data_IF_533656209274
#
_entry.id   IF_533656209274
#
_cell.length_a   1.000
_cell.length_b   1.000
_cell.length_c   1.000
_cell.angle_alpha   90.00
_cell.angle_beta   90.00
_cell.angle_gamma   90.00
#
_symmetry.space_group_name_H-M   'P 1'
#
loop_
_entity.id
_entity.type
_entity.pdbx_description
1 polymer ?
#
# COMPACT_ATOMS: atom_id res chain seq x y z
N UNK A 1 2.94 20.98 1.20
CA UNK A 1 1.87 21.67 1.60
C UNK A 1 2.12 21.33 3.48
N UNK A 2 1.52 22.22 4.28
CA UNK A 2 1.10 21.38 5.62
C UNK A 2 -0.38 21.74 5.52
N UNK A 3 -1.26 20.45 5.67
CA UNK A 3 -2.44 20.96 6.34
C UNK A 3 -2.69 20.10 7.24
N UNK A 4 -3.91 20.14 7.59
CA UNK A 4 -4.84 19.12 9.08
C UNK A 4 -5.35 17.66 8.64
N UNK A 5 -4.90 16.81 9.46
CA UNK A 5 -5.74 15.39 8.70
C UNK A 5 -7.00 15.37 9.35
N UNK A 6 -7.54 16.54 9.99
CA UNK A 6 -8.65 16.39 9.90
C UNK A 6 -9.46 17.09 9.18
N UNK A 7 -8.95 17.57 8.37
CA UNK A 7 -9.94 18.24 7.00
C UNK A 7 -9.60 17.04 5.72
N UNK A 8 -9.08 15.78 6.13
CA UNK A 8 -8.95 15.09 5.17
C UNK A 8 -10.45 13.98 4.93
N UNK A 9 -10.92 13.86 3.80
CA UNK A 9 -11.91 12.79 3.84
C UNK A 9 -11.08 11.23 3.36
N UNK A 10 -11.45 10.51 4.27
CA UNK A 10 -11.10 8.82 3.40
C UNK A 10 -11.88 8.05 3.54
N UNK A 11 -11.80 7.47 2.14
CA UNK A 11 -13.31 6.74 1.77
C UNK A 11 -12.90 5.89 0.82
N UNK A 12 -13.25 4.10 0.67
CA UNK A 12 -13.55 3.28 -0.26
C UNK A 12 -14.08 4.26 -2.02
N UNK A 13 -12.44 3.49 -2.43
CA UNK A 13 -12.99 4.50 -4.13
C UNK A 13 -12.93 2.69 -5.07
N UNK A 14 -13.99 3.19 -5.60
CA UNK A 14 -14.59 2.00 -7.03
C UNK A 14 -13.06 1.98 -8.27
N UNK A 15 -13.55 1.10 -8.93
CA UNK A 15 -12.80 0.90 -10.30
C UNK A 15 -12.44 2.06 -11.39
N UNK A 16 -13.63 2.63 -11.55
CA UNK A 16 -13.88 4.65 -12.25
C UNK A 16 -12.81 5.35 -12.01
N UNK A 17 -12.11 5.27 -10.05
CA UNK A 17 -10.60 5.93 -10.11
C UNK A 17 -9.47 5.48 -10.54
N UNK A 18 -9.50 4.22 -11.29
CA UNK A 18 -7.76 3.51 -11.88
C UNK A 18 -6.99 4.97 -12.72
N UNK A 19 -8.22 5.76 -13.59
CA UNK A 19 -7.10 6.70 -14.28
C UNK A 19 -6.40 7.62 -13.15
N UNK A 20 -6.99 7.98 -12.31
CA UNK A 20 -6.37 8.59 -11.18
C UNK A 20 -5.35 7.99 -10.93
N UNK A 21 -5.41 6.99 -10.04
CA UNK A 21 -4.59 6.08 -9.42
C UNK A 21 -3.31 6.08 -10.42
N UNK A 22 -3.28 6.34 -11.28
CA UNK A 22 -2.38 5.96 -12.52
C UNK A 22 -1.73 7.55 -13.06
N UNK A 23 -2.70 8.62 -12.73
CA UNK A 23 -1.88 10.11 -12.77
C UNK A 23 -1.12 9.95 -11.49
N UNK A 24 -1.53 9.47 -10.43
CA UNK A 24 -0.63 10.25 -8.81
C UNK A 24 0.31 9.34 -8.97
N UNK A 25 0.57 7.90 -9.62
CA UNK A 25 1.31 7.09 -9.83
C UNK A 25 2.44 7.96 -11.06
N UNK A 26 2.04 8.47 -11.43
CA UNK A 26 3.07 8.84 -12.63
C UNK A 26 3.73 10.55 -12.33
N UNK A 27 3.40 10.79 -11.22
CA UNK A 27 3.67 11.97 -10.43
C UNK A 27 4.73 11.81 -9.64
N UNK A 28 4.86 10.68 -8.77
CA UNK A 28 5.35 10.14 -8.16
C UNK A 28 6.57 9.94 -8.61
N UNK A 29 6.52 9.17 -10.10
CA UNK A 29 8.01 8.87 -10.75
C UNK A 29 8.70 9.99 -11.37
N UNK A 30 7.99 10.80 -11.57
CA UNK A 30 7.94 12.42 -12.31
C UNK A 30 9.02 12.81 -11.08
N UNK A 31 8.56 13.18 -9.92
CA UNK A 31 9.30 13.38 -8.95
C UNK A 31 10.53 12.92 -8.18
N UNK A 32 10.42 11.78 -8.70
CA UNK A 32 11.89 10.97 -8.02
C UNK A 32 12.52 10.86 -9.33
N UNK A 33 12.62 12.12 -10.21
CA UNK A 33 13.74 11.55 -11.88
C UNK A 33 13.61 10.23 -12.29
N UNK A 34 12.26 10.07 -12.46
CA UNK A 34 12.60 8.44 -13.44
C UNK A 34 13.08 7.35 -12.99
N UNK A 35 13.82 7.45 -11.33
CA UNK A 35 14.24 6.12 -10.81
C UNK A 35 12.91 5.44 -10.42
N UNK A 36 12.69 4.57 -11.56
CA UNK A 36 11.60 3.36 -11.41
C UNK A 36 11.44 2.07 -9.93
N UNK A 37 12.95 2.14 -9.61
CA UNK A 37 13.17 0.81 -8.33
C UNK A 37 12.30 1.06 -6.75
N UNK A 38 12.44 2.14 -6.75
CA UNK A 38 11.71 1.65 -5.65
C UNK A 38 9.97 1.66 -5.31
N UNK A 39 9.17 1.75 -6.57
CA UNK A 39 7.83 1.34 -6.78
C UNK A 39 7.59 1.07 -8.24
N UNK A 40 6.83 -0.47 -8.13
CA UNK A 40 6.67 -1.25 -9.26
C UNK A 40 5.54 -0.23 -10.44
N UNK A 41 5.60 0.15 -11.07
CA UNK A 41 5.12 0.36 -12.25
C UNK A 41 3.39 -0.37 -12.23
N UNK A 42 2.25 -0.10 -11.61
CA UNK A 42 1.43 -0.55 -11.71
C UNK A 42 0.43 0.05 -13.23
N UNK A 43 -0.33 -1.00 -13.89
CA UNK A 43 -1.04 -0.70 -15.15
C UNK A 43 -2.75 -0.78 -14.78
N UNK A 44 -3.72 -0.54 -15.84
CA UNK A 44 -4.96 -0.69 -15.33
C UNK A 44 -5.69 -2.24 -15.24
N UNK A 45 -4.64 -2.85 -15.85
CA UNK A 45 -4.90 -4.85 -15.93
C UNK A 45 -4.22 -5.61 -14.37
N UNK A 46 -3.03 -4.48 -13.80
CA UNK A 46 -2.57 -5.05 -12.65
C UNK A 46 -3.45 -4.13 -10.85
N UNK A 47 -4.13 -3.07 -11.50
CA UNK A 47 -4.97 -2.38 -10.39
C UNK A 47 -6.62 -2.54 -10.27
N UNK A 48 -6.95 -3.30 -11.48
CA UNK A 48 -8.51 -3.86 -11.82
C UNK A 48 -8.62 -4.98 -10.82
N UNK A 49 -7.95 -5.95 -10.26
CA UNK A 49 -8.54 -6.97 -9.45
C UNK A 49 -8.02 -6.59 -8.11
N UNK A 50 -7.74 -5.22 -7.57
CA UNK A 50 -7.47 -4.90 -6.62
C UNK A 50 -8.91 -4.39 -5.90
N UNK A 51 -9.73 -4.66 -6.89
CA UNK A 51 -11.30 -3.82 -6.83
C UNK A 51 -12.10 -4.61 -5.92
N UNK A 52 -11.95 -6.36 -6.32
CA UNK A 52 -12.74 -7.23 -6.51
C UNK A 52 -12.75 -7.43 -4.60
N UNK A 53 -13.72 -7.60 -4.06
CA UNK A 53 -13.79 -7.70 -2.67
C UNK A 53 -13.26 -9.39 -2.23
N UNK A 54 -12.19 -9.50 -1.17
CA UNK A 54 -12.66 -8.30 -0.11
C UNK A 54 -11.61 -7.45 -0.12
N UNK A 55 -10.60 -7.10 -1.25
CA UNK A 55 -9.82 -6.45 -1.30
C UNK A 55 -10.29 -4.74 -1.40
N UNK A 56 -9.72 -3.83 -0.91
CA UNK A 56 -10.49 -2.79 -0.86
C UNK A 56 -9.01 -1.41 -0.83
N UNK A 57 -9.78 -0.45 -1.88
CA UNK A 57 -8.92 0.46 -2.09
C UNK A 57 -9.32 2.01 -1.49
N UNK A 58 -8.82 2.27 -1.18
CA UNK A 58 -8.88 3.66 0.37
C UNK A 58 -8.63 4.86 -0.96
N UNK A 59 -9.26 5.88 -1.16
CA UNK A 59 -8.39 7.16 -1.66
C UNK A 59 -8.92 8.07 -0.11
N UNK A 60 -7.99 9.53 -0.37
CA UNK A 60 -7.51 10.15 0.35
C UNK A 60 -7.70 11.40 -0.25
N UNK A 61 -8.83 12.41 0.34
CA UNK A 61 -9.33 13.39 -0.39
C UNK A 61 -8.67 14.75 1.06
N UNK A 62 -8.38 15.89 -0.45
CA UNK A 62 -8.60 17.30 0.44
C UNK A 62 -9.38 17.96 -0.63
N UNK A 63 -10.29 19.11 -0.22
CA UNK A 63 -11.21 19.76 -1.04
C UNK A 63 -11.20 19.48 -2.27
N UNK A 64 -11.79 18.25 -2.20
CA UNK A 64 -12.65 17.24 -3.15
C UNK A 64 -11.48 16.82 -4.10
N UNK A 65 -10.63 17.49 -4.08
CA UNK A 65 -9.58 16.57 -4.82
C UNK A 65 -8.46 15.16 -4.08
N UNK A 66 -8.51 14.42 -5.14
CA UNK A 66 -7.89 12.89 -3.98
C UNK A 66 -6.21 13.29 -4.28
N UNK A 67 -5.24 13.09 -3.09
CA UNK A 67 -4.36 13.38 -3.00
C UNK A 67 -3.49 12.42 -2.44
N UNK A 68 -4.10 11.32 -2.32
CA UNK A 68 -3.27 9.72 -1.86
C UNK A 68 -4.54 8.59 -2.04
N UNK A 69 -3.60 7.31 -2.29
CA UNK A 69 -4.74 6.11 -1.99
C UNK A 69 -3.40 5.24 -1.15
N UNK A 70 -4.76 4.07 -1.40
CA UNK A 70 -3.78 2.63 -0.41
C UNK A 70 -4.71 1.85 -1.13
N UNK A 71 -4.10 0.34 -0.77
CA UNK A 71 -4.70 -0.48 -1.81
C UNK A 71 -4.42 -2.01 -0.62
N UNK A 72 -4.96 -2.16 0.27
CA UNK A 72 -5.31 -3.61 0.50
C UNK A 72 -5.77 -4.85 -0.70
N UNK A 73 -4.83 -5.84 -0.60
CA UNK A 73 -5.13 -6.35 -1.63
C UNK A 73 -5.13 -8.10 -1.03
N UNK A 74 -6.65 -8.64 -1.15
CA UNK A 74 -6.85 -10.02 -0.61
C UNK A 74 -6.44 -10.87 -1.84
N UNK A 75 -4.75 -11.61 -1.99
CA UNK A 75 -4.22 -12.53 -2.95
C UNK A 75 -4.44 -13.91 -2.73
N UNK A 76 -5.19 -13.76 -1.90
CA UNK A 76 -5.55 -15.42 -1.60
C UNK A 76 -4.55 -16.61 -1.70
N UNK A 77 -4.74 -17.65 -2.50
CA UNK A 77 -3.81 -18.26 -2.78
C UNK A 77 -2.45 -18.61 -4.26
N UNK A 78 -2.90 -16.95 -4.63
CA UNK A 78 -1.81 -16.49 -5.93
C UNK A 78 -0.91 -16.48 -5.03
N UNK A 79 0.30 -17.00 -5.95
CA UNK A 79 1.50 -16.35 -5.89
C UNK A 79 1.92 -15.07 -5.35
N UNK A 80 0.96 -14.10 -5.33
CA UNK A 80 1.26 -12.87 -5.00
C UNK A 80 1.47 -12.19 -3.52
N UNK A 81 1.01 -13.55 -3.22
CA UNK A 81 0.38 -13.55 -1.57
C UNK A 81 1.64 -13.52 -0.77
N UNK A 82 1.87 -12.30 -0.18
CA UNK A 82 3.31 -12.04 0.84
C UNK A 82 3.54 -13.42 1.35
N UNK A 83 2.54 -13.86 2.22
CA UNK A 83 2.15 -14.87 3.06
C UNK A 83 3.33 -16.11 3.16
N UNK A 84 3.36 -16.35 1.99
CA UNK A 84 4.57 -17.87 1.24
C UNK A 84 5.98 -17.67 1.69
N UNK A 85 6.65 -16.00 1.80
CA UNK A 85 7.49 -15.78 2.72
C UNK A 85 7.83 -15.31 4.61
N UNK A 86 6.36 -15.83 4.65
CA UNK A 86 6.13 -15.64 5.95
C UNK A 86 6.10 -16.59 7.00
N UNK A 87 7.30 -17.60 7.71
CA UNK A 87 7.01 -18.95 8.34
C UNK A 87 5.90 -18.89 9.65
N UNK A 88 5.49 -17.97 10.34
CA UNK A 88 4.79 -17.55 11.37
C UNK A 88 3.22 -17.86 10.41
N UNK A 89 2.75 -17.23 9.56
CA UNK A 89 1.58 -17.77 8.55
C UNK A 89 1.26 -18.83 8.44
N UNK A 90 0.42 -19.82 9.06
CA UNK A 90 0.17 -21.01 8.70
C UNK A 90 -1.16 -20.84 7.71
N UNK A 91 -1.80 -20.54 6.97
CA UNK A 91 -2.63 -20.29 6.33
C UNK A 91 -2.08 -18.82 5.31
N UNK A 92 -1.93 -18.91 4.27
CA UNK A 92 -1.84 -17.57 3.67
C UNK A 92 -2.86 -16.72 2.95
N UNK A 93 -4.45 -17.60 3.31
CA UNK A 93 -5.80 -16.99 3.15
C UNK A 93 -6.17 -15.87 4.26
N UNK A 94 -5.28 -16.25 5.02
CA UNK A 94 -5.54 -15.37 6.21
C UNK A 94 -4.18 -14.11 6.23
N UNK A 95 -3.69 -13.64 5.12
CA UNK A 95 -2.89 -12.92 5.01
C UNK A 95 -3.50 -11.60 4.15
N UNK A 96 -3.42 -10.78 4.02
CA UNK A 96 -3.70 -9.40 2.69
C UNK A 96 -2.41 -8.94 2.85
N UNK A 97 -2.22 -8.43 1.82
CA UNK A 97 -0.60 -7.40 1.04
C UNK A 97 -1.57 -5.68 1.21
N UNK A 98 -0.42 -5.07 1.81
CA UNK A 98 -0.72 -3.59 1.78
C UNK A 98 0.07 -3.32 0.28
N UNK A 99 -0.27 -3.63 -0.86
CA UNK A 99 0.01 -3.80 -2.54
C UNK A 99 0.62 -2.21 -2.34
N UNK A 100 0.07 -1.03 -2.04
CA UNK A 100 0.74 0.00 -2.67
C UNK A 100 -0.05 1.16 -1.84
N UNK A 101 0.71 2.01 -1.37
CA UNK A 101 0.30 3.52 -0.33
C UNK A 101 0.83 4.65 -1.73
N UNK A 102 0.37 5.52 -2.20
CA UNK A 102 1.40 6.31 -3.01
C UNK A 102 0.58 8.09 -2.26
N UNK A 103 1.53 8.59 -1.91
CA UNK A 103 1.00 10.16 -1.37
C UNK A 103 1.19 11.47 -2.51
N UNK A 104 0.72 12.38 -3.28
CA UNK A 104 1.31 13.33 -4.49
C UNK A 104 2.23 13.77 -3.49
N UNK A 105 2.88 14.03 -4.07
CA UNK A 105 4.60 14.92 -3.80
C UNK A 105 4.38 15.73 -3.13
N UNK A 106 3.19 16.96 -3.09
CA UNK A 106 3.29 18.61 -2.46
C UNK A 106 2.33 17.97 -1.09
N UNK A 107 1.50 16.82 -1.04
CA UNK A 107 1.54 16.57 0.04
C UNK A 107 1.82 15.53 1.19
N UNK A 108 3.38 15.14 0.67
CA UNK A 108 4.18 14.38 1.84
C UNK A 108 4.38 14.86 3.47
N UNK A 109 4.84 14.19 3.92
CA UNK A 109 4.98 14.86 5.65
C UNK A 109 4.31 15.14 6.25
N UNK A 110 2.38 15.24 5.88
CA UNK A 110 1.74 15.04 6.95
C UNK A 110 0.86 13.69 7.52
N UNK A 111 1.99 12.98 7.48
CA UNK A 111 1.57 11.41 8.24
C UNK A 111 0.25 10.66 7.12
N UNK A 112 -0.24 11.37 5.97
CA UNK A 112 -1.18 10.45 5.09
C UNK A 112 -0.97 8.74 4.97
N UNK A 113 0.45 8.35 5.02
CA UNK A 113 0.80 7.17 4.37
C UNK A 113 0.52 6.25 5.85
N UNK A 114 0.98 7.29 6.92
CA UNK A 114 0.16 6.03 8.52
C UNK A 114 -0.97 6.30 7.90
N UNK A 115 -1.46 7.24 8.07
CA UNK A 115 -3.49 7.51 8.01
C UNK A 115 -4.04 6.49 7.41
N UNK A 116 -3.49 6.23 5.89
CA UNK A 116 -3.90 4.95 5.24
C UNK A 116 -3.55 3.39 5.74
N UNK A 117 -2.71 3.14 5.86
CA UNK A 117 -2.06 2.12 6.97
C UNK A 117 -3.06 1.69 7.92
N UNK A 118 -3.20 2.43 8.84
CA UNK A 118 -4.37 2.38 9.84
C UNK A 118 -6.07 1.85 9.91
N UNK A 119 -6.26 2.68 8.94
CA UNK A 119 -7.37 2.73 7.81
C UNK A 119 -7.50 1.41 7.41
N UNK A 120 -6.64 0.89 6.57
CA UNK A 120 -6.39 -0.30 5.38
C UNK A 120 -6.66 -1.61 6.95
N UNK A 121 -5.99 -1.40 7.95
CA UNK A 121 -5.73 -2.32 9.01
C UNK A 121 -7.53 -2.64 9.37
N UNK A 122 -7.48 -1.53 9.69
CA UNK A 122 -9.08 -1.74 10.32
C UNK A 122 -9.86 -2.38 9.59
N UNK A 123 -9.81 -2.19 7.85
CA UNK A 123 -10.36 -2.99 6.56
C UNK A 123 -10.16 -4.05 6.67
N UNK A 124 -9.03 -4.64 6.87
CA UNK A 124 -8.58 -6.15 7.15
C UNK A 124 -8.85 -7.03 8.12
N UNK A 125 -9.32 -6.37 9.68
CA UNK A 125 -10.14 -6.82 10.67
C UNK A 125 -10.92 -6.91 10.32
N UNK A 126 -12.13 -6.01 9.78
CA UNK A 126 -12.89 -6.16 9.46
C UNK A 126 -13.41 -7.41 8.38
N UNK A 127 -12.80 -7.87 7.83
CA UNK A 127 -12.71 -8.86 6.50
C UNK A 127 -12.53 -10.01 7.17
N UNK A 128 -11.91 -10.13 8.44
CA UNK A 128 -11.41 -11.26 8.97
C UNK A 128 -10.10 -11.67 9.04
N UNK A 129 -9.33 -11.02 8.28
CA UNK A 129 -7.53 -11.26 8.14
C UNK A 129 -6.96 -11.24 9.10
N UNK A 130 -6.18 -11.48 9.89
CA UNK A 130 -5.52 -12.01 11.09
C UNK A 130 -3.99 -11.04 10.92
N UNK A 131 -3.24 -11.56 9.55
CA UNK A 131 -1.79 -10.80 9.30
C UNK A 131 -1.83 -10.06 8.05
N UNK A 132 -1.39 -8.86 8.03
CA UNK A 132 -0.75 -7.98 6.89
C UNK A 132 0.42 -7.91 6.67
N UNK A 133 1.10 -7.84 5.61
CA UNK A 133 2.04 -7.95 4.85
C UNK A 133 2.25 -6.78 4.08
N UNK A 134 3.74 -6.43 3.50
CA UNK A 134 3.79 -5.22 2.76
C UNK A 134 5.49 -5.81 2.16
N UNK A 135 6.35 -5.42 1.15
CA UNK A 135 7.29 -4.90 0.68
C UNK A 135 7.79 -3.40 0.28
N UNK A 136 9.02 -3.33 0.39
CA UNK A 136 9.32 -1.91 0.55
C UNK A 136 11.04 -1.84 0.32
N UNK A 137 10.98 -1.00 -0.52
CA UNK A 137 12.49 -0.40 -0.94
C UNK A 137 13.53 0.11 -0.34
N UNK A 138 14.47 -1.19 -0.05
CA UNK A 138 15.71 -0.50 0.78
C UNK A 138 16.19 1.03 1.01
N UNK A 139 15.99 1.12 -0.26
CA UNK A 139 15.81 3.10 -0.74
C UNK A 139 14.85 3.60 -0.08
N UNK A 140 13.75 3.66 0.51
CA UNK A 140 12.84 4.23 0.79
C UNK A 140 12.86 3.86 2.48
N UNK A 141 13.64 4.62 2.97
CA UNK A 141 13.45 5.28 4.46
C UNK A 141 12.18 5.69 4.89
N UNK A 142 11.31 7.00 4.25
CA UNK A 142 10.06 7.30 4.79
C UNK A 142 9.12 5.67 4.92
N UNK A 143 9.17 5.20 3.91
CA UNK A 143 8.07 3.86 3.79
C UNK A 143 8.42 2.68 4.82
N UNK A 144 9.28 2.67 4.74
CA UNK A 144 9.98 1.77 6.26
C UNK A 144 9.91 1.75 7.70
N UNK A 145 9.84 3.84 7.59
CA UNK A 145 10.10 3.98 9.03
C UNK A 145 8.24 4.05 9.28
N UNK A 146 7.59 4.60 8.27
CA UNK A 146 6.27 4.57 8.37
C UNK A 146 5.40 3.23 8.87
N UNK A 147 5.76 2.06 8.03
CA UNK A 147 5.53 1.02 8.49
C UNK A 147 5.79 0.59 9.76
N UNK A 148 7.07 0.92 9.88
CA UNK A 148 7.21 0.23 11.86
C UNK A 148 6.51 1.03 12.30
N UNK A 149 6.22 2.05 12.49
CA UNK A 149 5.63 3.31 13.55
C UNK A 149 4.31 2.52 13.64
N UNK A 150 3.32 2.11 12.49
CA UNK A 150 2.79 1.37 12.64
C UNK A 150 2.47 -0.13 13.36
N UNK A 151 3.54 -0.31 13.82
CA UNK A 151 3.45 -1.88 14.31
C UNK A 151 4.44 -3.04 13.27
N UNK A 152 4.58 -2.76 12.00
CA UNK A 152 4.88 -3.50 11.13
C UNK A 152 6.24 -3.74 11.49
N UNK A 153 6.95 -5.31 11.57
CA UNK A 153 8.36 -5.79 11.91
C UNK A 153 8.82 -6.27 10.46
N UNK A 154 10.15 -6.31 10.47
CA UNK A 154 10.86 -6.68 9.19
C UNK A 154 10.84 -8.22 9.57
N UNK A 155 11.00 -9.04 8.25
CA UNK A 155 10.65 -10.49 8.61
C UNK A 155 12.10 -11.02 7.42
N UNK A 156 12.15 -10.28 6.59
CA UNK A 156 13.48 -10.80 5.70
C UNK A 156 13.55 -9.48 4.45
N UNK A 157 14.78 -9.55 4.20
CA UNK A 157 15.01 -8.83 2.69
C UNK A 157 15.20 -10.53 1.65
N UNK A 158 14.22 -10.00 0.57
CA UNK A 158 13.99 -11.55 -0.65
C UNK A 158 14.02 -10.41 -2.10
N UNK A 159 14.73 -10.66 -2.82
CA UNK A 159 14.29 -10.70 -4.49
C UNK A 159 12.39 -10.72 -5.00
N UNK A 160 12.23 -9.89 -5.38
CA UNK A 160 10.97 -9.71 -5.92
C UNK A 160 10.72 -8.70 -7.09
N UNK A 161 9.74 -9.05 -7.65
CA UNK A 161 9.60 -8.63 -9.27
C UNK A 161 10.39 -8.35 -10.31
N UNK A 162 10.95 -9.27 -10.21
CA UNK A 162 11.93 -9.66 -11.83
C UNK A 162 13.35 -8.90 -11.67
N UNK A 163 13.97 -9.43 -9.88
CA UNK A 163 15.03 -9.49 -9.24
C UNK A 163 15.25 -7.85 -8.30
N UNK A 164 14.39 -7.13 -8.35
CA UNK A 164 14.55 -6.04 -7.11
C UNK A 164 14.64 -6.56 -5.94
N UNK A 165 15.41 -5.80 -4.89
CA UNK A 165 15.50 -6.34 -3.59
C UNK A 165 14.79 -5.54 -2.90
N UNK A 166 13.92 -6.18 -1.86
CA UNK A 166 13.01 -5.42 -1.10
C UNK A 166 12.92 -6.10 0.49
N UNK A 167 12.54 -5.31 1.35
CA UNK A 167 12.64 -5.35 2.60
C UNK A 167 10.40 -6.11 3.01
N UNK A 168 10.71 -7.25 3.51
CA UNK A 168 9.60 -7.36 3.55
C UNK A 168 9.15 -7.51 5.16
N UNK A 169 7.66 -6.88 5.40
CA UNK A 169 7.48 -6.26 6.78
C UNK A 169 6.27 -7.51 7.10
N UNK A 170 5.91 -7.62 7.73
CA UNK A 170 4.42 -8.66 8.47
C UNK A 170 4.10 -7.09 10.03
N UNK A 171 2.45 -7.64 9.61
CA UNK A 171 1.87 -7.58 11.32
C UNK A 171 0.53 -8.44 12.11
N UNK A 172 0.95 -9.39 12.61
CA UNK A 172 -0.27 -10.12 12.91
C UNK A 172 -1.55 -8.85 13.91
N UNK A 173 -2.85 -9.07 13.19
CA UNK A 173 -3.24 -8.21 13.31
C UNK A 173 -5.00 -8.63 14.38
#
# INVERSE_FOLDING_TARGET
MKINISELTVKPIDISYIPTLLEIQEETFRHAGGSGDFLRRNTYETLAPCFEEPSVVLGVFYKEQMIAFGILYAAGQTKENLAYDIDEVTDVRENANLKLSIVRPDYRGNGIQQLLIVRLEQSARESGFKWISVTVSPDNPWSLNNCKACGYTEVKRLEKYGGLVRVLLAKKI
#
